data_IF_734180020609
#
_entry.id   IF_734180020609
#
_cell.length_a   1.000
_cell.length_b   1.000
_cell.length_c   1.000
_cell.angle_alpha   90.00
_cell.angle_beta   90.00
_cell.angle_gamma   90.00
#
_symmetry.space_group_name_H-M   'P 1'
#
loop_
_entity.id
_entity.type
_entity.pdbx_description
1 polymer ?
#
# COMPACT_ATOMS: atom_id res chain seq x y z
N UNK A 1 5.13 34.59 -3.36
CA UNK A 1 4.56 33.96 -2.30
C UNK A 1 5.72 32.69 -1.95
N UNK A 2 5.09 32.31 -0.56
CA UNK A 2 5.69 31.32 -0.14
C UNK A 2 4.96 30.27 -1.08
N UNK A 3 5.98 29.11 -1.32
CA UNK A 3 5.21 28.03 -1.93
C UNK A 3 4.64 26.93 -0.72
N UNK A 4 2.92 27.02 -1.39
CA UNK A 4 2.26 25.91 -0.53
C UNK A 4 1.98 24.22 -0.86
N UNK A 5 2.36 23.74 -0.01
CA UNK A 5 2.35 22.37 -0.68
C UNK A 5 1.15 21.49 0.10
N UNK A 6 0.55 20.91 0.11
CA UNK A 6 -0.85 19.87 0.67
C UNK A 6 -0.31 18.72 -0.36
N UNK A 7 0.04 18.13 1.15
CA UNK A 7 0.72 16.44 1.13
C UNK A 7 0.19 15.21 2.12
N UNK A 8 -0.17 14.88 1.05
CA UNK A 8 -1.65 14.14 1.99
C UNK A 8 -1.02 11.89 1.70
N UNK A 9 -1.19 11.32 2.35
CA UNK A 9 -1.43 9.23 2.79
C UNK A 9 -2.56 9.33 2.78
N UNK A 10 -3.04 8.33 1.49
CA UNK A 10 -4.27 7.87 1.56
C UNK A 10 -4.06 6.15 1.39
N UNK A 11 -4.85 5.12 2.48
CA UNK A 11 -5.00 3.94 1.81
C UNK A 11 -6.14 3.68 0.83
N UNK A 12 -5.52 3.29 -0.35
CA UNK A 12 -6.71 3.16 -1.53
C UNK A 12 -7.67 1.82 -1.62
N UNK A 13 -7.15 0.93 -0.87
CA UNK A 13 -7.36 -0.57 -0.52
C UNK A 13 -7.93 -1.00 -1.19
N UNK A 14 -6.99 -1.90 -2.19
CA UNK A 14 -6.84 -2.66 -3.53
C UNK A 14 -8.13 -2.23 -4.18
N UNK A 15 -8.29 -1.37 -5.34
CA UNK A 15 -8.89 -0.87 -6.47
C UNK A 15 -9.92 -2.08 -7.09
N UNK A 16 -8.92 -2.46 -7.32
CA UNK A 16 -9.62 -4.27 -8.03
C UNK A 16 -9.08 -5.59 -7.90
N UNK A 17 -9.80 -6.12 -6.35
CA UNK A 17 -9.68 -7.24 -5.82
C UNK A 17 -10.01 -8.57 -6.61
N UNK A 18 -9.72 -9.60 -7.17
CA UNK A 18 -10.07 -10.68 -7.84
C UNK A 18 -11.01 -11.16 -6.76
N UNK A 19 -12.43 -11.74 -7.22
CA UNK A 19 -13.14 -12.46 -6.90
C UNK A 19 -12.84 -13.81 -6.56
N UNK A 20 -12.31 -13.82 -4.93
CA UNK A 20 -11.98 -15.30 -4.53
C UNK A 20 -13.02 -16.66 -4.46
N UNK A 21 -13.19 -16.94 -5.31
CA UNK A 21 -13.90 -18.27 -5.42
C UNK A 21 -13.56 -19.71 -3.96
N UNK A 22 -12.27 -19.45 -3.27
CA UNK A 22 -12.20 -20.50 -2.57
C UNK A 22 -13.01 -19.78 -1.24
N UNK A 23 -13.43 -18.65 -0.60
CA UNK A 23 -14.31 -19.19 -0.22
C UNK A 23 -15.23 -19.70 0.02
N UNK A 24 -15.71 -20.38 -0.71
CA UNK A 24 -17.17 -21.17 -1.26
C UNK A 24 -16.49 -22.73 -0.97
N UNK A 25 -15.34 -23.02 -0.97
CA UNK A 25 -14.81 -23.93 -0.79
C UNK A 25 -14.70 -24.52 0.97
N UNK A 26 -14.00 -23.42 1.17
CA UNK A 26 -14.05 -23.54 2.70
C UNK A 26 -14.50 -23.42 3.83
N UNK A 27 -15.84 -22.90 3.45
CA UNK A 27 -17.04 -22.69 3.84
C UNK A 27 -17.37 -21.80 4.67
N UNK A 28 -18.80 -21.05 4.83
CA UNK A 28 -19.61 -20.26 5.57
C UNK A 28 -18.63 -19.07 6.85
N UNK A 29 -18.27 -20.43 7.28
CA UNK A 29 -17.50 -19.82 8.87
C UNK A 29 -16.26 -19.52 8.62
N UNK A 30 -15.28 -19.56 7.66
CA UNK A 30 -14.17 -19.45 6.93
C UNK A 30 -13.88 -18.00 7.12
N UNK A 31 -12.42 -17.26 7.24
CA UNK A 31 -11.87 -16.22 7.21
C UNK A 31 -12.25 -15.32 5.89
N UNK A 32 -12.06 -16.73 4.28
CA UNK A 32 -12.63 -15.98 3.33
C UNK A 32 -13.70 -15.26 3.54
N UNK A 33 -14.80 -16.33 3.81
CA UNK A 33 -16.34 -16.11 3.62
C UNK A 33 -16.53 -14.58 4.39
N UNK A 34 -15.74 -13.88 5.54
CA UNK A 34 -16.43 -12.84 5.70
C UNK A 34 -15.63 -11.45 4.98
N UNK A 35 -14.84 -11.69 4.02
CA UNK A 35 -14.60 -10.93 2.86
C UNK A 35 -15.88 -11.15 1.63
N UNK A 36 -16.60 -11.78 1.78
CA UNK A 36 -17.83 -12.22 0.72
C UNK A 36 -18.88 -10.90 0.77
N UNK A 37 -19.26 -10.22 -0.42
CA UNK A 37 -19.85 -9.30 -0.06
C UNK A 37 -21.58 -9.49 0.67
N UNK A 38 -21.92 -8.87 1.40
CA UNK A 38 -23.16 -8.58 2.35
C UNK A 38 -24.70 -9.52 1.59
N UNK A 39 -24.67 -9.29 0.19
CA UNK A 39 -25.97 -9.80 -0.73
C UNK A 39 -25.39 -11.52 -0.92
N UNK A 40 -24.37 -11.66 -0.81
CA UNK A 40 -23.78 -12.94 -0.93
C UNK A 40 -24.69 -14.28 0.32
N UNK A 41 -23.99 -13.40 1.54
CA UNK A 41 -24.25 -13.81 2.66
C UNK A 41 -25.46 -14.01 2.75
N UNK A 42 -26.82 -12.88 2.54
CA UNK A 42 -27.84 -13.17 2.47
C UNK A 42 -28.81 -13.83 1.76
N UNK A 43 -28.26 -13.79 0.32
CA UNK A 43 -28.90 -14.82 -0.75
C UNK A 43 -28.37 -16.02 -1.32
N UNK A 44 -27.18 -15.96 -0.90
CA UNK A 44 -26.68 -17.31 -0.95
C UNK A 44 -27.20 -18.64 -0.15
N UNK A 45 -27.77 -19.34 -0.65
CA UNK A 45 -27.92 -20.61 -0.23
C UNK A 45 -27.06 -21.42 -0.96
N UNK A 46 -25.69 -21.52 -0.08
CA UNK A 46 -24.43 -22.65 -0.64
C UNK A 46 -24.30 -23.61 0.60
N UNK A 47 -24.21 -24.48 0.14
CA UNK A 47 -23.74 -25.94 1.36
C UNK A 47 -25.50 -26.79 1.57
N UNK A 48 -26.21 -26.78 0.61
CA UNK A 48 -27.03 -27.83 0.85
C UNK A 48 -27.03 -28.87 -0.60
N UNK A 49 -25.60 -28.89 -1.46
CA UNK A 49 -25.61 -29.35 -2.20
C UNK A 49 -26.63 -29.89 -3.26
N UNK A 50 -27.56 -28.91 -3.46
CA UNK A 50 -28.06 -28.73 -5.19
C UNK A 50 -27.26 -27.63 -5.88
N UNK A 51 -26.94 -28.05 -6.71
CA UNK A 51 -25.63 -27.65 -7.79
C UNK A 51 -26.81 -27.31 -8.78
N UNK A 52 -28.24 -27.24 -9.06
CA UNK A 52 -28.81 -26.91 -9.73
C UNK A 52 -29.31 -25.49 -10.42
N UNK A 53 -29.05 -24.74 -9.04
CA UNK A 53 -29.57 -23.78 -8.93
C UNK A 53 -27.84 -22.77 -8.82
N UNK A 54 -26.65 -23.09 -9.21
CA UNK A 54 -25.26 -23.17 -8.80
C UNK A 54 -25.06 -21.94 -9.83
N UNK A 55 -25.39 -22.16 -10.97
CA UNK A 55 -25.02 -20.89 -12.03
C UNK A 55 -25.82 -19.43 -11.94
N UNK A 56 -27.13 -19.55 -11.52
CA UNK A 56 -27.66 -18.25 -11.14
C UNK A 56 -27.18 -17.93 -10.01
N UNK A 57 -27.01 -18.71 -8.89
CA UNK A 57 -26.30 -17.88 -7.69
C UNK A 57 -25.05 -17.38 -8.07
N UNK A 58 -23.84 -17.91 -8.97
CA UNK A 58 -22.88 -17.57 -9.58
C UNK A 58 -23.07 -15.93 -10.07
N UNK A 59 -24.33 -16.04 -11.12
CA UNK A 59 -24.20 -14.64 -11.76
C UNK A 59 -24.73 -14.02 -11.08
N UNK A 60 -25.63 -13.93 -9.63
CA UNK A 60 -26.21 -12.81 -8.84
C UNK A 60 -24.99 -12.29 -7.80
N UNK A 61 -24.09 -13.24 -7.79
CA UNK A 61 -22.89 -13.25 -6.56
C UNK A 61 -21.99 -12.23 -7.44
N UNK A 62 -21.53 -12.80 -8.58
CA UNK A 62 -20.59 -11.84 -9.56
C UNK A 62 -21.48 -10.36 -9.77
N UNK A 63 -22.74 -10.15 -10.13
CA UNK A 63 -23.48 -9.06 -10.30
C UNK A 63 -23.68 -8.07 -8.97
N UNK A 64 -23.25 -8.88 -8.00
CA UNK A 64 -23.25 -8.14 -6.44
C UNK A 64 -21.99 -7.48 -6.24
N UNK A 65 -20.92 -8.58 -6.28
CA UNK A 65 -19.70 -7.86 -6.49
C UNK A 65 -18.82 -7.04 -7.51
N UNK A 66 -19.32 -7.03 -8.26
CA UNK A 66 -19.15 -6.17 -9.75
C UNK A 66 -19.92 -4.82 -9.37
N UNK A 67 -20.82 -4.44 -8.82
CA UNK A 67 -21.74 -3.58 -7.74
C UNK A 67 -21.04 -2.69 -7.20
N UNK A 68 -20.97 -3.78 -5.52
CA UNK A 68 -20.17 -3.30 -4.89
C UNK A 68 -18.87 -2.58 -4.56
N UNK A 69 -18.28 -3.31 -6.11
CA UNK A 69 -16.71 -2.73 -5.92
C UNK A 69 -17.01 -1.55 -6.85
N UNK A 70 -17.86 -1.49 -7.59
CA UNK A 70 -18.15 -0.01 -8.13
C UNK A 70 -18.26 1.17 -7.58
N UNK A 71 -19.24 0.75 -6.32
CA UNK A 71 -19.55 1.94 -5.18
C UNK A 71 -18.31 2.22 -4.63
N UNK A 72 -17.67 1.67 -4.03
CA UNK A 72 -16.17 1.65 -3.75
C UNK A 72 -15.46 2.33 -3.85
N UNK A 73 -15.23 1.97 -5.22
CA UNK A 73 -14.53 2.81 -6.20
C UNK A 73 -15.04 4.30 -6.22
N UNK A 74 -15.74 4.41 -6.12
CA UNK A 74 -16.47 6.11 -6.58
C UNK A 74 -16.43 6.59 -4.97
N UNK A 75 -16.75 5.63 -4.21
CA UNK A 75 -16.22 6.46 -2.70
C UNK A 75 -14.66 6.64 -2.36
N UNK A 76 -13.59 6.16 -2.94
CA UNK A 76 -12.44 6.03 -2.85
C UNK A 76 -11.93 7.41 -3.82
N UNK A 77 -12.72 7.53 -4.62
CA UNK A 77 -12.45 8.83 -5.75
C UNK A 77 -13.08 9.88 -4.89
N UNK A 78 -14.19 9.95 -4.58
CA UNK A 78 -14.45 11.17 -3.75
C UNK A 78 -13.98 11.22 -2.73
N UNK A 79 -13.52 10.81 -1.43
CA UNK A 79 -12.55 10.76 -0.50
C UNK A 79 -11.02 11.04 -1.32
N UNK A 80 -10.12 10.64 -2.16
CA UNK A 80 -9.48 11.03 -2.52
C UNK A 80 -9.58 12.51 -3.11
N UNK A 81 -10.51 13.29 -3.83
CA UNK A 81 -10.64 14.57 -4.36
C UNK A 81 -10.82 15.35 -3.16
N UNK A 82 -11.42 14.96 -1.79
CA UNK A 82 -11.84 15.80 -0.66
C UNK A 82 -10.27 16.12 0.29
N UNK A 83 -9.01 15.64 -0.27
CA UNK A 83 -7.90 15.42 0.32
C UNK A 83 -7.70 17.21 0.32
N UNK A 84 -7.60 17.21 -1.39
CA UNK A 84 -7.31 18.78 -2.04
C UNK A 84 -6.07 18.79 -2.08
N UNK A 85 -5.20 17.62 -2.42
CA UNK A 85 -4.21 17.09 -2.46
C UNK A 85 -2.73 17.59 -3.69
N UNK A 86 -1.89 17.99 -3.35
CA UNK A 86 -0.95 18.00 -4.31
C UNK A 86 -0.31 17.02 -4.90
N UNK A 87 0.40 16.46 -3.62
CA UNK A 87 1.00 15.29 -3.98
C UNK A 87 0.18 14.58 -2.85
N UNK A 88 0.19 12.50 -3.37
CA UNK A 88 -0.75 11.57 -2.70
C UNK A 88 0.25 10.35 -2.53
N UNK A 89 0.64 10.29 -1.69
CA UNK A 89 1.03 8.99 -0.61
C UNK A 89 0.19 8.01 -0.71
N UNK A 90 0.47 6.69 -2.00
CA UNK A 90 -0.66 6.08 -1.58
C UNK A 90 -0.34 4.58 -1.46
N UNK A 91 -1.34 3.62 -0.18
CA UNK A 91 -0.56 2.69 -0.13
C UNK A 91 -2.25 1.37 -0.62
N UNK A 92 -1.44 0.40 -0.85
CA UNK A 92 -2.34 -0.85 -1.37
C UNK A 92 -3.09 -1.25 -2.89
N UNK A 93 -1.60 -0.32 -3.81
CA UNK A 93 -2.45 -0.47 -5.04
C UNK A 93 -2.16 -1.27 -5.37
N UNK A 94 -2.83 -1.93 -6.57
CA UNK A 94 -2.59 -3.37 -7.08
C UNK A 94 -1.69 -3.59 -7.89
N UNK A 95 -0.94 -1.95 -8.82
CA UNK A 95 -0.27 -1.95 -9.44
C UNK A 95 -0.88 -0.99 -10.60
N UNK A 96 0.30 -0.16 -11.16
CA UNK A 96 0.29 1.01 -11.88
C UNK A 96 -1.13 0.76 -13.15
N UNK A 97 -1.41 -0.09 -14.11
CA UNK A 97 -2.70 -0.02 -14.82
C UNK A 97 -3.26 -0.04 -13.70
N UNK A 98 -4.16 -0.16 -12.68
CA UNK A 98 -5.36 -0.27 -11.87
C UNK A 98 -5.09 1.19 -11.56
N UNK A 99 -4.38 1.52 -11.13
CA UNK A 99 -4.46 2.81 -10.60
C UNK A 99 -4.57 3.83 -11.90
N UNK A 100 -4.42 3.94 -12.78
CA UNK A 100 -3.95 4.40 -13.95
C UNK A 100 -5.80 4.45 -14.48
N UNK A 101 -6.15 3.55 -14.38
CA UNK A 101 -7.36 3.09 -14.87
C UNK A 101 -8.98 3.47 -13.72
N UNK A 102 -8.37 3.68 -12.53
CA UNK A 102 -8.91 4.33 -11.13
C UNK A 102 -8.90 5.47 -11.70
N UNK A 103 -7.88 6.62 -11.53
CA UNK A 103 -7.61 7.64 -12.24
C UNK A 103 -8.78 7.88 -13.25
N UNK A 104 -8.62 7.29 -14.15
CA UNK A 104 -9.48 7.56 -15.30
C UNK A 104 -10.89 7.77 -15.35
N UNK A 105 -10.97 6.69 -14.57
CA UNK A 105 -12.68 5.88 -14.84
C UNK A 105 -13.46 6.49 -14.01
N UNK A 106 -12.86 7.27 -12.35
CA UNK A 106 -13.70 7.37 -11.73
C UNK A 106 -13.36 9.06 -11.18
N UNK A 107 -12.02 9.43 -10.61
CA UNK A 107 -11.19 10.41 -9.95
C UNK A 107 -11.76 11.43 -11.54
N UNK A 108 -11.24 11.47 -12.55
CA UNK A 108 -11.56 12.27 -13.75
C UNK A 108 -12.43 12.88 -13.97
N UNK A 109 -13.98 12.05 -13.37
CA UNK A 109 -15.38 12.19 -13.85
C UNK A 109 -15.84 13.86 -12.69
N UNK A 110 -14.93 13.59 -11.86
CA UNK A 110 -15.37 14.43 -10.70
C UNK A 110 -15.01 15.96 -11.10
N UNK A 111 -14.23 16.03 -11.88
CA UNK A 111 -13.88 17.70 -12.75
C UNK A 111 -12.30 18.58 -11.94
N UNK A 112 -11.96 17.81 -11.33
CA UNK A 112 -11.29 17.44 -9.96
C UNK A 112 -9.64 18.08 -10.82
N UNK A 113 -8.77 18.71 -9.87
CA UNK A 113 -7.39 18.34 -10.70
C UNK A 113 -6.68 17.08 -10.40
N UNK A 114 -6.42 16.96 -12.20
CA UNK A 114 -5.97 15.21 -12.55
C UNK A 114 -4.51 15.69 -11.82
N UNK A 115 -4.15 14.62 -11.00
CA UNK A 115 -2.46 13.82 -11.13
C UNK A 115 -2.16 13.46 -12.58
N UNK A 116 -1.16 14.38 -12.97
CA UNK A 116 -0.50 13.44 -13.94
C UNK A 116 0.57 13.03 -14.14
N UNK A 117 1.30 13.00 -12.73
CA UNK A 117 2.57 12.33 -12.42
C UNK A 117 2.15 10.79 -11.26
N UNK A 118 1.86 10.04 -11.88
CA UNK A 118 1.61 8.85 -11.41
C UNK A 118 3.29 7.68 -11.40
N UNK A 119 3.47 7.41 -10.10
CA UNK A 119 4.41 6.50 -10.32
C UNK A 119 4.57 5.69 -8.93
N UNK A 120 5.03 4.35 -9.33
CA UNK A 120 4.50 2.78 -8.54
C UNK A 120 6.28 2.20 -9.23
N UNK A 121 6.86 1.74 -8.21
CA UNK A 121 7.49 0.75 -8.82
C UNK A 121 6.81 -0.92 -7.87
N UNK A 122 7.32 -1.75 -8.97
CA UNK A 122 7.06 -3.35 -8.05
C UNK A 122 7.87 -3.24 -7.07
N UNK A 123 7.22 -4.14 -5.92
CA UNK A 123 8.07 -4.45 -4.87
C UNK A 123 7.82 -5.88 -4.73
N UNK A 124 7.82 -6.40 -3.48
CA UNK A 124 8.12 -7.79 -2.89
C UNK A 124 6.84 -8.12 -2.23
N UNK A 125 5.90 -7.72 -2.47
CA UNK A 125 4.66 -8.61 -2.01
C UNK A 125 3.82 -9.58 -2.77
N UNK A 126 4.07 -10.78 -2.32
CA UNK A 126 3.24 -12.15 -3.54
C UNK A 126 2.19 -11.45 -3.74
N UNK A 127 1.16 -11.02 -2.88
CA UNK A 127 -0.11 -10.25 -3.19
C UNK A 127 -0.39 -9.30 -4.59
N UNK A 128 0.63 -8.45 -4.97
CA UNK A 128 0.82 -7.34 -5.87
C UNK A 128 0.41 -6.01 -5.27
N UNK A 129 0.27 -6.01 -4.36
CA UNK A 129 -0.33 -4.73 -3.75
C UNK A 129 1.35 -3.72 -3.06
N UNK A 130 1.31 -2.69 -3.94
CA UNK A 130 2.48 -1.68 -3.69
C UNK A 130 2.09 0.07 -2.71
N UNK A 131 3.14 -0.08 -2.97
CA UNK A 131 2.69 2.12 -2.77
C UNK A 131 2.74 2.65 -3.62
N UNK A 132 2.53 3.17 -3.98
CA UNK A 132 2.44 4.56 -5.16
C UNK A 132 2.74 6.12 -4.69
N UNK A 133 2.87 7.18 -5.62
CA UNK A 133 2.97 8.31 -5.49
C UNK A 133 1.96 8.77 -6.64
N UNK A 134 1.23 9.88 -6.96
CA UNK A 134 0.58 11.05 -7.36
C UNK A 134 0.60 12.16 -7.18
N UNK A 135 0.99 13.23 -8.39
CA UNK A 135 0.39 14.25 -8.25
C UNK A 135 0.07 15.40 -9.01
N UNK A 136 0.21 16.24 -9.22
CA UNK A 136 -0.83 17.21 -10.16
C UNK A 136 0.63 17.61 -10.99
N UNK A 137 -0.22 18.23 -12.32
CA UNK A 137 0.64 18.31 -12.86
C UNK A 137 1.85 19.38 -12.66
N UNK A 138 1.66 20.59 -12.04
CA UNK A 138 2.62 21.59 -11.40
C UNK A 138 3.34 20.83 -9.99
N UNK A 139 3.32 19.87 -10.08
CA UNK A 139 4.65 19.17 -8.61
C UNK A 139 5.32 17.84 -9.40
N UNK A 140 6.09 18.33 -10.14
CA UNK A 140 7.29 17.22 -10.74
C UNK A 140 7.95 16.72 -9.60
N UNK A 141 7.76 15.41 -9.75
CA UNK A 141 8.36 14.31 -8.48
C UNK A 141 9.83 13.51 -9.53
N UNK A 142 10.81 13.40 -8.47
CA UNK A 142 11.64 12.17 -8.76
C UNK A 142 11.29 10.98 -7.87
N UNK A 143 12.39 10.01 -7.61
CA UNK A 143 11.54 9.03 -7.22
C UNK A 143 12.44 7.80 -6.79
N UNK A 144 12.94 7.04 -5.80
CA UNK A 144 13.68 6.27 -6.23
C UNK A 144 13.18 5.19 -4.37
N UNK A 145 13.19 3.77 -5.36
CA UNK A 145 12.71 2.75 -4.77
C UNK A 145 13.71 2.05 -3.83
N UNK A 146 13.40 1.37 -2.85
CA UNK A 146 14.45 0.90 -1.64
C UNK A 146 13.77 -0.51 -1.38
N UNK A 147 13.23 -0.94 -2.07
CA UNK A 147 12.71 -2.14 -2.18
C UNK A 147 13.58 -3.60 -2.29
N UNK A 148 14.72 -2.99 -2.79
CA UNK A 148 15.72 -4.08 -2.99
C UNK A 148 16.71 -4.39 -1.66
N UNK A 149 16.53 -3.69 -0.86
CA UNK A 149 17.38 -3.26 0.53
C UNK A 149 17.65 -4.49 1.04
N UNK A 150 18.53 -4.85 1.74
CA UNK A 150 18.10 -6.55 2.36
C UNK A 150 19.46 -6.22 3.81
N UNK A 151 19.20 -7.03 4.95
CA UNK A 151 20.03 -6.89 6.15
C UNK A 151 21.24 -6.68 5.79
N UNK A 152 22.33 -7.03 4.91
CA UNK A 152 23.35 -6.73 4.68
C UNK A 152 23.96 -5.12 4.38
N UNK A 153 22.32 -4.21 4.29
CA UNK A 153 22.95 -2.78 3.38
C UNK A 153 22.63 -2.10 4.68
N UNK A 154 22.06 -2.20 5.88
CA UNK A 154 21.44 -1.80 7.03
C UNK A 154 22.61 -1.81 8.05
N UNK A 155 23.64 -3.10 8.53
CA UNK A 155 24.27 -3.81 9.13
C UNK A 155 25.59 -3.62 8.60
N UNK A 156 25.97 -2.62 7.05
CA UNK A 156 27.09 -2.47 7.00
C UNK A 156 27.97 -1.01 7.45
N UNK A 157 26.97 -0.86 7.58
CA UNK A 157 27.92 0.80 8.21
C UNK A 157 27.42 0.91 10.04
N UNK A 158 28.39 1.56 10.85
CA UNK A 158 28.10 1.71 12.26
C UNK A 158 27.14 1.92 13.34
N UNK A 159 26.00 3.07 11.79
CA UNK A 159 25.03 3.29 12.62
C UNK A 159 23.89 2.64 12.78
N UNK A 160 24.11 1.76 11.39
CA UNK A 160 23.07 0.92 11.35
C UNK A 160 23.17 -0.62 12.29
N UNK A 161 24.55 -0.82 12.52
CA UNK A 161 24.85 -1.50 13.30
C UNK A 161 24.34 -1.41 14.89
N UNK A 162 24.67 -0.32 15.11
CA UNK A 162 24.04 0.35 16.92
C UNK A 162 22.17 0.60 16.52
N UNK A 163 21.85 0.71 15.60
CA UNK A 163 20.66 0.72 15.89
C UNK A 163 20.32 -0.85 15.70
N UNK A 164 20.26 -1.80 15.26
CA UNK A 164 20.26 -3.41 15.38
C UNK A 164 20.92 -3.62 16.78
N UNK A 165 21.50 -3.46 17.35
CA UNK A 165 21.76 -3.43 19.01
C UNK A 165 20.74 -3.00 19.59
N UNK A 166 20.55 -1.44 19.72
CA UNK A 166 19.58 -1.18 20.84
C UNK A 166 18.03 -1.90 20.45
N UNK A 167 18.15 -2.71 19.12
CA UNK A 167 16.17 -3.54 18.85
C UNK A 167 16.70 -4.66 18.69
N UNK A 168 16.65 -5.81 19.88
CA UNK A 168 16.90 -7.09 19.80
C UNK A 168 15.86 -7.86 18.84
N UNK A 169 14.82 -7.69 18.91
CA UNK A 169 13.96 -7.97 17.91
C UNK A 169 14.35 -7.80 16.66
N UNK A 170 14.45 -6.59 16.04
CA UNK A 170 15.10 -6.26 14.76
C UNK A 170 16.16 -7.08 14.14
N UNK A 171 17.12 -7.02 14.66
CA UNK A 171 18.65 -7.33 15.00
C UNK A 171 18.52 -9.04 14.88
N UNK A 172 17.60 -9.92 15.81
CA UNK A 172 16.70 -11.11 15.54
C UNK A 172 16.17 -11.72 13.93
N UNK A 173 15.64 -11.11 13.93
CA UNK A 173 14.56 -10.47 12.30
C UNK A 173 15.61 -10.46 11.03
N UNK A 174 16.54 -9.06 11.33
CA UNK A 174 17.52 -9.51 10.38
C UNK A 174 18.16 -10.83 9.77
N UNK A 175 18.39 -10.81 11.28
CA UNK A 175 19.50 -12.31 11.14
C UNK A 175 18.92 -13.47 10.26
N UNK A 176 17.27 -13.74 10.54
CA UNK A 176 16.36 -14.45 9.61
C UNK A 176 16.59 -14.66 8.36
N UNK A 177 16.44 -12.76 7.86
CA UNK A 177 16.40 -12.01 6.49
C UNK A 177 17.54 -12.39 5.79
N UNK A 178 18.54 -13.24 6.37
CA UNK A 178 19.97 -12.80 5.85
C UNK A 178 20.00 -13.57 3.83
N UNK A 179 19.77 -12.26 2.98
CA UNK A 179 19.89 -12.67 1.57
C UNK A 179 18.66 -12.57 0.96
N UNK A 180 17.29 -11.86 2.16
CA UNK A 180 16.40 -11.73 1.03
C UNK A 180 15.82 -9.79 1.60
N UNK A 181 15.07 -9.55 0.87
CA UNK A 181 14.51 -8.36 1.12
C UNK A 181 13.95 -7.82 2.58
N UNK A 182 14.26 -6.48 2.84
CA UNK A 182 13.45 -6.09 4.13
C UNK A 182 12.33 -6.05 3.80
N UNK A 183 11.48 -4.74 3.18
CA UNK A 183 10.79 -4.39 2.78
C UNK A 183 9.89 -5.36 2.08
N UNK A 184 8.92 -5.56 2.53
CA UNK A 184 7.93 -6.54 1.55
C UNK A 184 7.09 -5.44 0.50
N UNK A 185 6.89 -4.34 0.93
CA UNK A 185 6.51 -3.04 0.06
C UNK A 185 7.32 -2.18 -0.17
N UNK A 186 7.16 -1.36 -0.84
CA UNK A 186 8.44 -0.29 -0.88
C UNK A 186 8.58 0.53 0.42
N UNK A 187 9.78 1.40 0.90
CA UNK A 187 10.15 2.67 0.99
C UNK A 187 10.84 3.56 0.07
N UNK A 188 9.30 4.00 -0.91
CA UNK A 188 9.04 4.84 -1.87
C UNK A 188 9.97 6.57 -1.74
N UNK A 189 10.94 6.52 -1.85
CA UNK A 189 11.49 8.10 -1.37
C UNK A 189 10.97 9.13 -2.32
N UNK A 190 10.76 10.08 -2.31
CA UNK A 190 9.77 10.90 -3.37
C UNK A 190 10.69 12.49 -2.96
N UNK A 191 11.25 12.69 -4.02
CA UNK A 191 11.71 14.03 -3.63
C UNK A 191 10.86 15.50 -4.89
N UNK A 192 9.96 16.22 -4.25
CA UNK A 192 9.55 17.34 -5.04
C UNK A 192 10.52 18.10 -5.50
N UNK A 193 10.39 19.19 -6.50
CA UNK A 193 10.84 19.86 -7.07
C UNK A 193 10.75 21.15 -7.00
N UNK A 194 9.59 21.88 -6.44
CA UNK A 194 9.29 22.84 -6.37
C UNK A 194 9.27 22.97 -4.80
N UNK A 195 9.84 22.11 -3.57
CA UNK A 195 10.01 21.99 -2.32
C UNK A 195 10.87 21.07 -1.81
N UNK A 196 11.33 21.50 -0.71
CA UNK A 196 12.68 21.32 -0.32
C UNK A 196 12.77 19.81 0.18
N UNK A 197 11.44 19.04 -0.08
CA UNK A 197 10.93 18.04 0.99
C UNK A 197 11.37 16.66 0.36
N UNK A 198 11.29 15.90 1.36
CA UNK A 198 11.59 14.55 0.81
C UNK A 198 10.60 13.73 2.11
N UNK A 199 10.15 12.74 0.91
CA UNK A 199 8.87 12.31 1.31
C UNK A 199 9.13 10.74 1.10
N UNK A 200 9.51 9.58 2.40
CA UNK A 200 9.41 8.61 2.07
C UNK A 200 8.36 7.46 2.41
N UNK A 201 7.76 7.48 1.44
CA UNK A 201 6.07 6.36 1.67
C UNK A 201 6.77 4.97 1.70
N UNK A 202 5.96 4.89 2.92
CA UNK A 202 6.23 3.50 3.54
C UNK A 202 4.73 2.99 3.54
N UNK A 203 4.68 1.20 3.27
CA UNK A 203 3.77 0.58 3.80
C UNK A 203 4.17 -0.70 4.67
N UNK A 204 4.41 -0.70 6.11
CA UNK A 204 5.40 -1.54 7.08
C UNK A 204 4.16 -2.83 6.70
N UNK A 205 5.10 -4.15 7.61
CA UNK A 205 4.28 -5.42 7.93
C UNK A 205 3.20 -4.56 9.12
N UNK A 206 1.88 -5.12 8.52
CA UNK A 206 0.54 -5.30 9.44
C UNK A 206 0.75 -5.98 10.92
N UNK A 207 0.01 -5.55 11.59
CA UNK A 207 -0.05 -6.45 12.71
C UNK A 207 -0.96 -7.95 12.53
N UNK A 208 -1.44 -8.12 11.88
CA UNK A 208 -2.17 -9.70 11.24
C UNK A 208 -1.10 -10.63 11.35
N UNK A 209 -1.54 -12.10 12.62
CA UNK A 209 -0.83 -12.50 13.20
C UNK A 209 -0.56 -12.63 14.38
N UNK A 210 -0.33 -11.76 15.29
CA UNK A 210 -0.07 -10.67 16.79
C UNK A 210 0.45 -9.86 16.35
N UNK A 211 0.28 -8.93 17.56
CA UNK A 211 1.45 -7.62 17.60
C UNK A 211 2.74 -8.30 18.11
N UNK A 212 3.00 -9.46 18.80
CA UNK A 212 4.68 -9.57 19.03
C UNK A 212 5.61 -10.41 17.93
N UNK A 213 4.46 -11.43 17.63
CA UNK A 213 5.25 -11.76 16.08
C UNK A 213 5.12 -11.02 15.45
N UNK A 214 4.75 -10.07 14.87
CA UNK A 214 4.93 -8.71 13.53
C UNK A 214 6.50 -7.94 14.50
N UNK A 215 6.31 -7.39 15.62
CA UNK A 215 7.35 -6.77 15.89
C UNK A 215 8.65 -6.32 15.56
N UNK A 216 9.07 -7.63 15.14
CA UNK A 216 10.43 -7.83 14.95
C UNK A 216 10.91 -7.40 13.67
N UNK A 217 9.89 -8.08 12.37
CA UNK A 217 9.59 -7.59 10.97
C UNK A 217 9.57 -5.70 10.97
N UNK A 218 8.60 -4.83 11.86
CA UNK A 218 8.06 -3.82 11.87
C UNK A 218 9.34 -2.57 12.23
N UNK A 219 10.04 -3.34 13.50
CA UNK A 219 11.10 -2.57 13.50
C UNK A 219 12.32 -2.63 12.68
N UNK A 220 12.65 -3.96 12.08
CA UNK A 220 13.49 -3.40 11.18
C UNK A 220 13.36 -3.08 9.91
N UNK A 221 11.89 -2.73 8.95
CA UNK A 221 11.92 -1.93 8.33
C UNK A 221 11.76 -0.46 8.68
N UNK A 222 10.88 -0.46 9.88
CA UNK A 222 11.48 1.33 10.29
C UNK A 222 13.06 1.88 10.74
N UNK A 223 13.80 0.71 11.48
CA UNK A 223 15.22 1.14 11.41
C UNK A 223 16.15 1.45 10.26
N UNK A 224 15.76 0.47 8.90
CA UNK A 224 16.05 0.61 7.59
C UNK A 224 15.34 2.02 7.03
N UNK A 225 14.43 2.51 7.23
CA UNK A 225 13.77 3.94 6.89
C UNK A 225 14.98 5.35 7.62
N UNK A 226 14.53 4.87 9.18
CA UNK A 226 15.74 6.05 9.78
C UNK A 226 17.13 5.59 9.21
N UNK A 227 17.87 4.71 8.65
CA UNK A 227 19.03 4.73 8.64
C UNK A 227 18.85 5.37 6.67
N UNK A 228 18.22 5.10 6.01
CA UNK A 228 18.07 5.37 4.52
C UNK A 228 18.16 7.16 4.83
N UNK A 229 17.04 7.30 5.79
CA UNK A 229 17.09 8.96 6.20
C UNK A 229 18.26 9.56 7.00
N UNK A 230 19.11 9.18 8.05
CA UNK A 230 20.66 9.14 8.62
C UNK A 230 21.55 9.34 7.03
N UNK A 231 21.58 8.42 6.72
CA UNK A 231 22.65 8.48 4.95
C UNK A 231 22.05 9.10 3.89
N UNK A 232 20.85 9.76 4.01
CA UNK A 232 20.63 10.95 2.81
C UNK A 232 20.78 12.16 2.98
N UNK A 233 21.15 12.64 4.48
CA UNK A 233 21.22 14.18 4.56
C UNK A 233 22.52 14.10 5.44
N UNK A 234 22.77 14.83 5.45
CA UNK A 234 24.39 15.39 5.98
C UNK A 234 24.14 15.53 7.57
N UNK A 235 22.81 16.60 7.89
CA UNK A 235 21.92 16.59 9.02
C UNK A 235 20.84 16.31 9.54
N UNK A 236 19.81 14.74 9.65
CA UNK A 236 18.13 14.55 9.64
C UNK A 236 17.46 15.84 10.35
N UNK A 237 18.42 16.44 11.17
CA UNK A 237 17.30 17.37 12.13
C UNK A 237 16.55 18.45 11.66
N UNK A 238 17.74 19.20 10.79
CA UNK A 238 17.35 20.09 10.44
C UNK A 238 16.77 20.53 8.90
N UNK A 239 16.92 18.84 7.95
CA UNK A 239 16.47 18.49 6.69
C UNK A 239 14.53 18.73 6.95
N UNK A 240 14.02 18.67 5.47
CA UNK A 240 13.01 18.65 5.78
C UNK A 240 12.22 17.69 5.28
N UNK A 241 12.03 16.53 5.93
CA UNK A 241 11.19 15.60 5.48
C UNK A 241 10.04 14.49 6.21
N UNK A 242 9.72 14.07 5.32
CA UNK A 242 8.60 13.17 5.98
C UNK A 242 8.36 11.61 5.64
N UNK A 243 7.90 10.72 6.66
CA UNK A 243 7.83 9.22 6.35
C UNK A 243 5.76 9.20 6.36
#
# INVERSE_FOLDING_TARGET
MPIKLRLATFNIENLFTRFDFSAFLDGPTSRAARYLDPVVQFLGQYGDGDLTQFNDFRSLVRTASISQDDDKRQHTALALAALDADVVCLQEVDGYDALQRFLKAYYAKLGEKTYRHVVLHEANDPRGIDVAVVAQDDWPIYTRSHADLTPAWIDNEPTGEALLERFPLARRRAGQLRGKRIFRRDCLEVQLTKAPVTVFNCHFKSMGGGRDDTMGMRQLEALTVREIINRRFEDPSTALWAV
#
